data_IF_157026321389
#
_entry.id   IF_157026321389
#
_cell.length_a   1.000
_cell.length_b   1.000
_cell.length_c   1.000
_cell.angle_alpha   90.00
_cell.angle_beta   90.00
_cell.angle_gamma   90.00
#
_symmetry.space_group_name_H-M   'P 1'
#
loop_
_entity.id
_entity.type
_entity.pdbx_description
1 polymer ?
#
# COMPACT_ATOMS: atom_id res chain seq x y z
N UNK A 1 -0.86 7.80 5.98
CA UNK A 1 -1.01 6.94 5.92
C UNK A 1 -1.99 5.84 7.34
N UNK A 2 -3.21 5.09 7.21
CA UNK A 2 -4.13 4.51 8.67
C UNK A 2 -3.91 3.15 8.29
N UNK A 3 -3.86 2.99 10.03
CA UNK A 3 -3.45 1.55 10.44
C UNK A 3 -5.07 1.11 11.00
N UNK A 4 -5.78 -0.11 10.79
CA UNK A 4 -6.49 0.28 11.19
C UNK A 4 -6.33 -1.75 11.79
N UNK A 5 -7.54 -1.82 13.33
CA UNK A 5 -7.74 -3.19 14.05
C UNK A 5 -8.60 -4.21 12.88
N UNK A 6 -8.34 -5.31 12.33
CA UNK A 6 -9.00 -6.33 11.76
C UNK A 6 -9.12 -7.44 12.67
N UNK A 7 -10.22 -7.94 12.59
CA UNK A 7 -10.44 -9.26 12.93
C UNK A 7 -10.77 -10.65 12.00
N UNK A 8 -10.51 -11.55 11.69
CA UNK A 8 -11.20 -13.06 11.56
C UNK A 8 -11.05 -14.29 12.02
N UNK A 9 -11.77 -15.26 11.91
CA UNK A 9 -11.91 -16.43 12.19
C UNK A 9 -10.60 -17.52 12.38
N UNK A 10 -10.25 -17.78 12.69
CA UNK A 10 -8.97 -18.95 12.74
C UNK A 10 -9.41 -20.40 12.31
N UNK A 11 -8.68 -21.16 12.56
CA UNK A 11 -8.78 -22.33 12.09
C UNK A 11 -9.29 -23.67 13.09
N UNK A 12 -9.50 -22.73 14.63
CA UNK A 12 -10.17 -23.40 15.70
C UNK A 12 -11.51 -22.66 15.62
N UNK A 13 -11.63 -21.60 14.86
CA UNK A 13 -12.86 -21.24 14.74
C UNK A 13 -13.16 -19.40 15.70
N UNK A 14 -12.07 -19.91 16.43
CA UNK A 14 -11.73 -18.37 17.10
C UNK A 14 -11.57 -17.05 16.01
N UNK A 15 -11.54 -16.12 17.11
CA UNK A 15 -11.17 -14.93 16.58
C UNK A 15 -9.45 -14.56 16.86
N UNK A 16 -8.80 -13.91 15.62
CA UNK A 16 -7.26 -14.01 15.70
C UNK A 16 -7.73 -12.30 15.15
N UNK A 17 -6.42 -11.74 16.32
CA UNK A 17 -6.27 -10.31 16.20
C UNK A 17 -5.26 -10.30 14.83
N UNK A 18 -5.46 -9.02 14.12
CA UNK A 18 -4.76 -8.47 13.03
C UNK A 18 -4.77 -6.74 12.80
N UNK A 19 -3.83 -6.12 12.50
CA UNK A 19 -3.67 -4.97 11.91
C UNK A 19 -3.73 -4.88 10.21
N UNK A 20 -4.26 -4.34 10.09
CA UNK A 20 -4.42 -3.63 8.38
C UNK A 20 -3.74 -2.20 8.08
N UNK A 21 -2.79 -2.31 7.66
CA UNK A 21 -1.66 -1.12 7.30
C UNK A 21 -2.16 -0.83 5.81
N UNK A 22 -2.71 0.58 5.74
CA UNK A 22 -3.28 0.87 4.07
C UNK A 22 -2.62 1.79 3.63
N UNK A 23 -2.62 1.73 2.52
CA UNK A 23 -1.45 2.85 1.71
C UNK A 23 -2.44 4.33 1.83
N UNK A 24 -1.96 5.31 1.00
CA UNK A 24 -2.39 6.66 0.95
C UNK A 24 -3.30 6.66 0.15
N UNK A 25 -2.76 6.06 -0.69
CA UNK A 25 -3.37 5.74 -2.27
C UNK A 25 -4.27 4.68 -2.04
N UNK A 26 -5.86 4.86 -3.26
CA UNK A 26 -6.71 3.55 -2.94
C UNK A 26 -5.76 2.25 -3.87
N UNK A 27 -5.73 1.04 -3.14
CA UNK A 27 -5.43 -0.05 -3.66
C UNK A 27 -6.07 -1.41 -4.03
N UNK A 28 -6.25 -2.36 -4.69
CA UNK A 28 -6.88 -3.36 -4.67
C UNK A 28 -5.60 -4.41 -4.07
N UNK A 29 -4.63 -3.95 -4.06
CA UNK A 29 -3.25 -5.00 -3.97
C UNK A 29 -3.12 -5.45 -2.52
N UNK A 30 -2.98 -6.88 -2.22
CA UNK A 30 -3.01 -6.77 -0.36
C UNK A 30 -1.87 -7.71 -0.19
N UNK A 31 -1.40 -7.74 0.76
CA UNK A 31 -0.27 -8.31 1.02
C UNK A 31 -0.70 -9.26 2.39
N UNK A 32 0.23 -10.27 3.26
CA UNK A 32 -0.21 -10.78 4.00
C UNK A 32 1.13 -10.92 4.88
N UNK A 33 1.53 -10.08 5.92
CA UNK A 33 2.40 -10.74 6.65
C UNK A 33 3.20 -11.79 8.07
N UNK A 34 2.91 -12.86 7.61
CA UNK A 34 2.89 -13.65 9.35
C UNK A 34 4.25 -13.71 9.67
N UNK A 35 4.53 -12.89 10.85
CA UNK A 35 5.66 -12.87 11.52
C UNK A 35 6.09 -14.29 12.33
N UNK A 36 7.21 -13.49 13.30
CA UNK A 36 7.74 -15.07 14.30
C UNK A 36 6.44 -15.33 14.88
N UNK A 37 6.87 -16.65 15.41
CA UNK A 37 5.93 -17.19 16.20
C UNK A 37 5.69 -17.48 17.59
N UNK A 38 6.90 -16.51 18.05
CA UNK A 38 7.43 -16.12 19.37
C UNK A 38 7.20 -14.33 19.63
N UNK A 39 6.85 -13.38 18.80
CA UNK A 39 6.70 -12.59 18.27
C UNK A 39 5.44 -12.22 18.38
N UNK A 40 4.91 -10.90 18.97
CA UNK A 40 3.51 -10.71 18.65
C UNK A 40 3.70 -9.17 17.14
N UNK A 41 2.70 -9.28 16.82
CA UNK A 41 2.41 -8.39 15.29
C UNK A 41 2.72 -6.81 15.76
N UNK A 42 3.43 -6.57 16.95
CA UNK A 42 3.73 -5.26 17.52
C UNK A 42 5.09 -5.28 17.51
N UNK A 43 6.10 -6.28 17.22
CA UNK A 43 7.37 -6.33 16.89
C UNK A 43 7.88 -4.91 15.69
N UNK A 44 8.99 -4.18 16.04
CA UNK A 44 9.14 -3.13 15.24
C UNK A 44 9.35 -3.51 13.73
N UNK A 45 9.85 -4.58 13.79
CA UNK A 45 10.60 -5.32 12.40
C UNK A 45 8.96 -5.21 11.51
N UNK A 46 8.00 -5.86 12.08
CA UNK A 46 6.80 -6.30 11.74
C UNK A 46 6.40 -5.13 11.24
N UNK A 47 6.27 -3.61 12.13
CA UNK A 47 5.20 -2.68 11.55
C UNK A 47 6.11 -1.97 10.68
N UNK A 48 7.70 -1.62 10.43
CA UNK A 48 8.36 -0.88 9.93
C UNK A 48 8.23 -1.50 8.20
N UNK A 49 8.21 -2.66 7.96
CA UNK A 49 7.69 -3.63 6.79
C UNK A 49 6.88 -3.77 6.27
N UNK A 50 5.29 -3.68 7.19
CA UNK A 50 4.09 -3.29 6.70
C UNK A 50 4.27 -1.61 6.00
N UNK A 51 4.31 -1.10 7.28
CA UNK A 51 4.39 0.85 6.59
C UNK A 51 4.99 0.85 5.44
N UNK A 52 6.21 0.55 5.08
CA UNK A 52 6.70 0.60 3.67
C UNK A 52 6.50 0.31 2.98
N UNK A 53 5.92 -1.36 2.45
CA UNK A 53 5.17 -1.75 1.86
C UNK A 53 4.00 -1.26 1.65
N UNK A 54 2.80 -0.65 2.77
CA UNK A 54 1.89 0.34 2.63
C UNK A 54 2.51 1.57 1.54
N UNK A 55 3.38 2.21 1.83
CA UNK A 55 4.41 3.31 0.97
C UNK A 55 4.35 3.30 -0.59
N UNK A 56 4.52 1.47 -0.72
CA UNK A 56 4.75 0.99 -2.30
C UNK A 56 3.23 0.66 -2.60
N UNK A 57 2.18 1.22 -1.89
CA UNK A 57 0.74 1.30 -2.55
C UNK A 57 0.06 -0.42 -2.01
N UNK A 58 0.77 -0.79 -1.23
CA UNK A 58 0.53 -2.40 -1.08
C UNK A 58 -0.66 -2.51 0.41
N UNK A 59 -2.01 -2.73 0.51
CA UNK A 59 -2.38 -2.87 1.53
C UNK A 59 -1.97 -4.38 2.35
N UNK A 60 -1.57 -4.21 3.75
CA UNK A 60 -0.66 -5.40 4.22
C UNK A 60 -1.04 -5.74 5.76
N UNK A 61 -1.97 -6.79 5.66
CA UNK A 61 -2.73 -7.26 6.97
C UNK A 61 -1.30 -8.32 7.77
N UNK A 62 -1.15 -7.91 8.86
CA UNK A 62 -0.36 -8.48 9.73
C UNK A 62 -0.95 -9.07 10.94
N UNK A 63 -0.82 -10.48 11.44
CA UNK A 63 -1.59 -10.61 12.83
C UNK A 63 -0.90 -11.51 13.70
N UNK A 64 -1.58 -11.71 14.52
CA UNK A 64 -1.01 -12.77 15.27
C UNK A 64 -1.99 -13.85 15.46
N UNK A 65 -1.07 -15.78 15.00
CA UNK A 65 -1.20 -16.87 15.16
C UNK A 65 -2.15 -17.30 16.57
N UNK A 66 -3.27 -18.49 16.22
CA UNK A 66 -4.05 -18.72 17.54
C UNK A 66 -2.99 -18.90 18.23
N UNK A 67 -3.84 -18.42 19.58
CA UNK A 67 -2.55 -18.32 21.20
C UNK A 67 -1.85 -17.39 21.05
N UNK A 68 -1.53 -16.81 20.04
CA UNK A 68 -0.82 -15.94 20.25
C UNK A 68 -1.19 -13.94 20.35
N UNK A 69 -0.15 -13.46 21.27
CA UNK A 69 -0.48 -11.73 21.19
C UNK A 69 -1.80 -11.47 21.62
N UNK A 70 -2.65 -10.80 20.96
CA UNK A 70 -4.16 -10.80 21.23
C UNK A 70 -4.93 -11.54 20.40
N UNK A 71 -4.78 -12.41 19.89
CA UNK A 71 -5.49 -13.43 19.49
C UNK A 71 -5.93 -14.35 20.48
N UNK A 72 -7.12 -14.58 20.45
CA UNK A 72 -8.10 -15.91 21.22
C UNK A 72 -7.69 -17.42 20.76
N UNK A 73 -7.53 -18.48 22.06
CA UNK A 73 -7.49 -19.79 21.58
C UNK A 73 -6.22 -19.92 22.62
N UNK A 74 -6.03 -20.95 22.67
CA UNK A 74 -4.80 -21.62 23.42
C UNK A 74 -3.67 -21.98 22.25
N UNK A 75 -2.05 -21.37 22.34
CA UNK A 75 -1.18 -21.66 21.76
C UNK A 75 -0.84 -23.36 21.92
N UNK A 76 -1.38 -23.97 23.24
CA UNK A 76 -0.86 -25.50 23.42
C UNK A 76 -1.81 -26.15 22.60
N UNK A 77 -3.25 -25.72 22.04
CA UNK A 77 -3.73 -26.62 20.95
C UNK A 77 -3.44 -26.33 19.38
N UNK A 78 -2.75 -25.45 19.07
CA UNK A 78 -1.76 -25.54 17.59
C UNK A 78 -0.82 -26.26 17.19
N UNK A 79 -1.06 -26.26 15.96
CA UNK A 79 -0.17 -27.18 14.92
C UNK A 79 0.67 -26.33 14.19
N UNK A 80 1.51 -26.98 13.34
CA UNK A 80 2.21 -25.56 12.52
C UNK A 80 1.57 -25.95 11.06
N UNK A 81 0.65 -26.75 10.70
CA UNK A 81 -0.23 -26.97 9.60
C UNK A 81 -1.46 -26.02 9.89
N UNK A 82 -2.03 -25.89 11.23
CA UNK A 82 -3.36 -25.08 11.56
C UNK A 82 -2.53 -23.51 11.56
N UNK A 83 -1.71 -23.13 12.18
CA UNK A 83 -1.14 -21.99 11.52
C UNK A 83 -0.55 -21.68 10.07
N UNK A 84 -0.45 -22.48 9.14
CA UNK A 84 -1.00 -22.48 7.65
C UNK A 84 -1.74 -21.94 7.29
N UNK A 85 -2.97 -23.12 8.22
CA UNK A 85 -4.18 -23.01 7.97
C UNK A 85 -4.89 -21.45 8.60
N UNK A 86 -3.99 -20.73 9.25
CA UNK A 86 -4.63 -19.16 10.18
C UNK A 86 -4.16 -18.33 8.94
N UNK A 87 -3.17 -18.84 8.32
CA UNK A 87 -2.46 -17.92 7.15
C UNK A 87 -3.31 -17.64 6.08
N UNK A 88 -3.67 -18.97 5.74
CA UNK A 88 -4.86 -19.09 4.31
C UNK A 88 -5.97 -18.61 4.59
N UNK A 89 -6.78 -18.44 5.65
CA UNK A 89 -8.03 -17.60 6.44
C UNK A 89 -7.72 -15.92 6.83
N UNK A 90 -6.41 -15.56 6.92
CA UNK A 90 -5.54 -14.43 7.08
C UNK A 90 -6.12 -13.89 5.56
N UNK A 91 -5.74 -14.85 4.71
CA UNK A 91 -5.46 -14.13 3.06
C UNK A 91 -6.94 -13.93 2.29
N UNK A 92 -7.83 -15.24 3.09
CA UNK A 92 -9.27 -15.22 2.56
C UNK A 92 -10.18 -14.31 3.25
N UNK A 93 -9.74 -13.34 4.54
CA UNK A 93 -10.34 -12.37 4.89
C UNK A 93 -9.50 -10.87 4.41
N UNK A 94 -8.59 -11.30 3.79
CA UNK A 94 -7.91 -9.85 2.93
C UNK A 94 -9.24 -9.60 2.13
N UNK A 95 -8.56 -10.73 1.50
CA UNK A 95 -9.36 -10.63 -0.18
C UNK A 95 -11.25 -10.52 0.05
N UNK A 96 -11.85 -11.13 0.84
CA UNK A 96 -13.43 -10.41 1.23
C UNK A 96 -13.44 -9.30 1.44
N UNK A 97 -12.46 -8.59 1.64
CA UNK A 97 -12.67 -7.19 2.34
C UNK A 97 -12.03 -6.07 0.83
N UNK A 98 -11.89 -6.84 -0.15
CA UNK A 98 -11.52 -6.40 -1.76
C UNK A 98 -9.76 -6.05 -2.16
N UNK A 99 -9.33 -6.87 -1.50
CA UNK A 99 -7.82 -7.16 -1.70
C UNK A 99 -7.73 -8.10 -2.52
N UNK A 100 -6.71 -7.89 -3.78
CA UNK A 100 -5.80 -8.94 -4.05
C UNK A 100 -4.96 -9.65 -3.92
N UNK A 101 -4.77 -10.75 -2.56
CA UNK A 101 -3.24 -11.35 -2.34
C UNK A 101 -2.37 -11.01 -2.73
N UNK A 102 -1.64 -10.71 -3.58
CA UNK A 102 0.06 -10.83 -4.29
C UNK A 102 0.91 -11.23 -3.41
N UNK A 103 0.83 -10.54 -2.46
CA UNK A 103 2.49 -10.58 -2.08
C UNK A 103 2.22 -11.82 -0.36
N UNK A 104 3.24 -12.78 -0.30
CA UNK A 104 3.26 -13.15 1.34
C UNK A 104 4.75 -12.48 1.54
N UNK A 105 4.56 -12.02 2.99
CA UNK A 105 6.28 -11.79 3.46
C UNK A 105 6.06 -12.71 4.74
N UNK A 106 6.73 -13.24 5.43
CA UNK A 106 7.41 -14.44 6.48
C UNK A 106 8.55 -14.15 7.08
N UNK A 107 8.23 -13.70 8.37
CA UNK A 107 9.68 -13.62 8.97
C UNK A 107 9.62 -14.78 10.10
N UNK A 108 11.16 -15.46 10.36
CA UNK A 108 11.47 -16.85 11.18
C UNK A 108 10.29 -17.89 10.85
N UNK A 109 10.26 -18.77 12.00
CA UNK A 109 9.17 -19.65 11.46
C UNK A 109 8.07 -19.40 10.47
N UNK A 110 7.30 -17.82 10.94
CA UNK A 110 6.44 -17.19 9.80
C UNK A 110 7.03 -17.54 8.50
N UNK A 111 8.21 -17.30 8.23
CA UNK A 111 8.97 -17.70 6.82
C UNK A 111 8.37 -19.24 5.68
N UNK A 112 8.16 -20.10 6.81
CA UNK A 112 8.63 -21.47 6.44
C UNK A 112 6.89 -21.84 6.61
N UNK A 113 6.11 -21.21 7.25
CA UNK A 113 4.49 -21.14 7.30
C UNK A 113 4.33 -20.46 5.79
N UNK A 114 4.92 -19.27 5.20
CA UNK A 114 4.44 -18.66 3.77
C UNK A 114 4.92 -19.71 2.54
N UNK A 115 5.99 -20.21 2.86
CA UNK A 115 6.51 -21.15 1.63
C UNK A 115 5.36 -22.46 1.92
N UNK A 116 5.56 -22.62 2.80
CA UNK A 116 4.23 -24.32 3.01
C UNK A 116 3.13 -23.52 2.49
N UNK A 117 2.15 -22.27 2.68
CA UNK A 117 1.01 -21.73 1.70
C UNK A 117 1.15 -21.86 0.74
N UNK A 118 2.33 -21.46 0.07
CA UNK A 118 2.53 -20.83 -1.46
C UNK A 118 2.95 -22.05 -1.90
N UNK A 119 2.78 -23.34 -1.22
CA UNK A 119 2.93 -24.74 -1.86
C UNK A 119 1.30 -25.47 -1.85
N UNK A 120 0.80 -24.75 -1.33
CA UNK A 120 -0.40 -25.67 -1.55
C UNK A 120 -1.61 -24.85 -2.21
N UNK A 121 -0.99 -24.13 -3.16
CA UNK A 121 -1.65 -23.02 -4.45
C UNK A 121 -3.62 -22.93 -4.24
N UNK A 122 -3.45 -22.35 -2.80
CA UNK A 122 -4.92 -22.07 -2.35
C UNK A 122 -5.30 -20.37 -2.61
N UNK A 123 -4.00 -19.81 -2.26
CA UNK A 123 -4.16 -17.71 -2.23
C UNK A 123 -4.07 -17.87 -4.49
N UNK A 124 -5.18 -17.43 -5.04
CA UNK A 124 -5.35 -17.24 -6.63
C UNK A 124 -4.37 -16.61 -6.62
N UNK A 125 -4.36 -15.67 -6.24
CA UNK A 125 -3.79 -14.35 -6.96
C UNK A 125 -2.31 -13.78 -6.63
N UNK A 126 -1.70 -14.86 -5.36
CA UNK A 126 -0.24 -14.75 -4.93
C UNK A 126 0.65 -14.84 -6.15
N UNK A 127 1.39 -13.71 -6.22
CA UNK A 127 2.52 -13.93 -7.76
C UNK A 127 4.28 -13.27 -6.70
N UNK A 128 4.20 -13.53 -5.47
CA UNK A 128 5.17 -13.30 -4.88
C UNK A 128 5.63 -13.72 -3.63
N UNK A 129 6.32 -14.14 -2.77
CA UNK A 129 6.44 -14.55 -1.44
C UNK A 129 8.40 -13.68 -1.26
N UNK A 130 8.17 -13.21 0.07
CA UNK A 130 9.82 -12.80 0.85
C UNK A 130 9.52 -13.33 1.99
N UNK A 131 11.03 -14.16 2.29
CA UNK A 131 10.80 -14.61 3.27
C UNK A 131 12.45 -14.15 4.33
N UNK A 132 12.57 -13.94 5.67
CA UNK A 132 12.96 -13.13 6.15
C UNK A 132 13.65 -13.93 7.28
N UNK A 133 14.90 -14.46 7.52
CA UNK A 133 15.45 -15.50 8.51
C UNK A 133 14.59 -17.08 8.70
N UNK A 134 14.34 -17.62 7.66
CA UNK A 134 13.50 -18.63 7.81
C UNK A 134 14.31 -19.97 7.54
N UNK A 135 13.86 -20.58 8.81
CA UNK A 135 14.68 -22.16 8.75
C UNK A 135 14.27 -22.90 7.45
N UNK A 136 14.86 -23.69 6.83
CA UNK A 136 14.25 -24.82 5.62
C UNK A 136 13.74 -25.91 6.18
N UNK A 137 14.25 -26.98 7.38
CA UNK A 137 13.50 -27.14 7.76
C UNK A 137 13.03 -26.73 9.66
N UNK A 138 11.21 -26.70 9.28
CA UNK A 138 10.50 -25.98 10.57
C UNK A 138 11.19 -26.83 12.09
N UNK A 139 11.44 -28.29 11.78
CA UNK A 139 11.69 -28.82 12.81
C UNK A 139 12.63 -28.76 13.82
N UNK A 140 13.56 -27.76 12.82
CA UNK A 140 14.81 -26.92 13.46
C UNK A 140 14.48 -26.06 14.70
N UNK A 141 13.33 -25.76 14.93
CA UNK A 141 12.87 -24.51 16.09
C UNK A 141 12.59 -25.76 17.12
N UNK A 142 12.88 -26.97 16.84
CA UNK A 142 12.52 -28.07 18.11
C UNK A 142 14.01 -27.75 18.70
N UNK A 143 14.85 -27.31 18.47
CA UNK A 143 16.72 -27.50 18.93
C UNK A 143 16.90 -26.55 20.19
N UNK A 144 16.04 -25.76 19.84
CA UNK A 144 15.24 -24.53 20.81
C UNK A 144 14.62 -24.83 21.92
N UNK A 145 14.46 -25.96 21.78
CA UNK A 145 13.52 -27.18 22.99
C UNK A 145 14.21 -28.21 23.69
N UNK A 146 15.58 -28.13 23.08
CA UNK A 146 16.44 -29.81 23.20
C UNK A 146 16.30 -29.83 24.86
N UNK A 147 16.42 -28.96 25.83
CA UNK A 147 15.72 -29.52 26.93
C UNK A 147 14.75 -30.04 27.99
N UNK A 148 13.75 -29.62 26.90
CA UNK A 148 12.42 -30.30 27.01
C UNK A 148 11.62 -31.71 26.26
N UNK A 149 12.32 -31.55 24.84
CA UNK A 149 11.94 -32.42 24.07
C UNK A 149 11.59 -33.81 24.84
N UNK A 150 12.55 -34.72 25.83
CA UNK A 150 12.20 -35.55 26.33
C UNK A 150 11.07 -35.55 27.42
N UNK A 151 11.04 -34.31 28.09
CA UNK A 151 9.43 -34.40 28.82
C UNK A 151 8.56 -34.29 27.88
N UNK A 152 8.50 -33.57 26.79
CA UNK A 152 7.05 -33.39 25.64
C UNK A 152 7.05 -34.93 25.33
N UNK A 153 7.90 -35.38 25.08
CA UNK A 153 7.81 -36.94 24.60
C UNK A 153 7.33 -38.29 25.50
N UNK A 154 7.96 -38.10 27.27
CA UNK A 154 7.38 -38.76 27.88
C UNK A 154 5.96 -38.60 29.03
N UNK A 155 5.47 -37.44 29.04
CA UNK A 155 4.78 -36.62 29.45
C UNK A 155 3.67 -35.89 28.62
N UNK A 156 3.63 -35.92 27.29
CA UNK A 156 2.40 -35.60 26.44
C UNK A 156 2.89 -33.77 26.11
N UNK A 157 3.29 -33.05 27.02
CA UNK A 157 3.29 -31.64 26.76
C UNK A 157 4.55 -31.29 27.79
N UNK A 158 5.00 -30.15 27.57
CA UNK A 158 6.48 -29.60 28.64
C UNK A 158 6.11 -27.82 27.91
N UNK A 159 6.08 -26.87 28.91
CA UNK A 159 6.92 -25.94 28.99
C UNK A 159 8.06 -25.42 28.71
N UNK A 160 7.98 -24.63 27.52
CA UNK A 160 9.40 -24.01 26.63
C UNK A 160 9.12 -22.57 27.09
N UNK A 161 10.42 -21.97 26.88
CA UNK A 161 10.69 -20.92 26.83
C UNK A 161 11.39 -20.40 25.23
N UNK A 162 10.19 -19.23 24.88
CA UNK A 162 10.69 -18.81 23.43
C UNK A 162 10.21 -17.23 23.49
N UNK A 163 11.30 -16.74 23.11
CA UNK A 163 11.71 -15.30 22.43
C UNK A 163 10.75 -14.45 24.29
N UNK A 164 11.66 -15.52 24.87
CA UNK A 164 11.30 -14.18 26.49
C UNK A 164 10.10 -15.07 27.40
N UNK A 165 9.29 -15.15 26.44
CA UNK A 165 8.06 -15.89 27.03
C UNK A 165 7.60 -17.40 27.31
N UNK A 166 7.08 -17.96 28.39
CA UNK A 166 6.84 -19.46 28.10
C UNK A 166 4.96 -20.32 27.53
N UNK A 167 5.85 -21.19 27.25
CA UNK A 167 4.69 -21.78 26.35
C UNK A 167 4.73 -23.21 26.38
N UNK A 168 2.98 -23.78 26.67
CA UNK A 168 3.39 -24.63 26.48
C UNK A 168 3.14 -25.46 25.36
N UNK A 169 3.82 -26.60 24.90
CA UNK A 169 4.25 -27.56 23.67
C UNK A 169 3.59 -28.50 23.92
N UNK A 170 2.81 -28.88 23.00
CA UNK A 170 2.37 -30.39 22.72
C UNK A 170 2.93 -31.24 22.15
N UNK A 171 3.18 -32.54 22.27
CA UNK A 171 3.74 -33.55 21.62
C UNK A 171 3.30 -33.33 20.26
N UNK A 172 1.71 -33.18 19.59
CA UNK A 172 1.45 -33.23 18.61
C UNK A 172 2.03 -32.05 17.57
N UNK A 173 2.49 -31.13 18.06
CA UNK A 173 3.07 -29.67 17.67
C UNK A 173 4.23 -30.68 17.23
N UNK A 174 5.32 -31.19 17.82
CA UNK A 174 6.34 -31.33 17.76
C UNK A 174 6.31 -32.87 16.66
N UNK A 175 4.91 -33.71 16.36
CA UNK A 175 5.02 -34.57 15.27
C UNK A 175 4.14 -33.87 14.06
N UNK A 176 3.90 -32.62 14.15
CA UNK A 176 3.29 -32.16 12.52
C UNK A 176 4.04 -31.33 12.49
N UNK A 177 4.90 -30.24 13.10
CA UNK A 177 6.00 -29.51 12.72
C UNK A 177 7.39 -30.37 11.96
N UNK A 178 7.53 -31.75 12.56
CA UNK A 178 8.53 -32.74 12.02
C UNK A 178 8.10 -33.67 10.06
N UNK A 179 7.26 -33.51 10.09
CA UNK A 179 6.26 -34.15 9.23
C UNK A 179 6.65 -32.68 7.85
N UNK A 180 6.44 -31.71 8.02
CA UNK A 180 7.02 -30.31 7.22
C UNK A 180 8.16 -30.64 6.49
N UNK A 181 7.78 -30.90 5.05
CA UNK A 181 8.63 -31.27 4.00
C UNK A 181 8.52 -29.52 3.18
N UNK A 182 9.10 -28.63 4.02
CA UNK A 182 9.76 -27.42 2.85
C UNK A 182 10.03 -27.66 1.56
N UNK A 183 10.81 -28.64 1.38
CA UNK A 183 11.58 -28.93 -0.26
C UNK A 183 10.34 -29.29 -0.88
N UNK A 184 9.44 -29.97 -0.67
CA UNK A 184 7.89 -30.15 -1.43
C UNK A 184 7.33 -28.90 -1.89
N UNK A 185 7.04 -28.10 -1.20
CA UNK A 185 6.60 -26.46 -0.84
C UNK A 185 6.82 -25.78 -1.78
N UNK A 186 8.38 -26.02 -1.77
CA UNK A 186 9.14 -25.09 -2.59
C UNK A 186 9.66 -25.24 -3.82
N UNK A 187 9.36 -26.49 -4.55
CA UNK A 187 9.37 -27.23 -5.63
C UNK A 187 7.76 -27.28 -6.39
N UNK A 188 6.92 -26.95 -5.68
CA UNK A 188 5.35 -26.95 -5.99
C UNK A 188 4.86 -25.36 -6.62
N UNK A 189 5.43 -24.95 -5.59
CA UNK A 189 5.45 -22.78 -5.44
C UNK A 189 5.76 -22.49 -7.22
N UNK A 190 5.13 -21.47 -7.90
CA UNK A 190 4.86 -20.85 -8.60
C UNK A 190 5.73 -19.68 -9.19
N UNK A 191 5.24 -19.19 -7.69
CA UNK A 191 5.47 -17.67 -7.69
C UNK A 191 7.26 -17.40 -7.38
N UNK A 192 7.38 -15.90 -8.07
CA UNK A 192 8.57 -15.22 -7.25
C UNK A 192 9.05 -15.53 -5.90
N UNK A 193 10.37 -15.99 -5.74
CA UNK A 193 11.42 -16.12 -3.92
C UNK A 193 12.06 -15.04 -4.13
N UNK A 194 11.60 -14.28 -2.68
CA UNK A 194 13.09 -13.41 -2.42
C UNK A 194 13.23 -14.03 -0.94
N UNK A 195 14.32 -14.51 -0.83
CA UNK A 195 15.12 -15.08 0.17
C UNK A 195 16.38 -13.50 1.07
N UNK A 196 15.68 -13.31 1.88
CA UNK A 196 16.83 -12.33 2.93
C UNK A 196 17.17 -12.95 4.25
N UNK A 197 18.13 -12.75 4.87
CA UNK A 197 19.45 -13.80 5.42
C UNK A 197 20.39 -13.02 6.13
N UNK A 198 20.69 -12.71 7.37
CA UNK A 198 22.01 -12.39 7.71
C UNK A 198 22.81 -13.42 8.21
N UNK A 199 24.18 -13.53 7.63
CA UNK A 199 24.82 -14.40 7.53
C UNK A 199 25.53 -14.65 9.35
N UNK A 200 25.07 -13.77 9.72
CA UNK A 200 25.33 -13.67 11.78
C UNK A 200 24.30 -14.07 12.26
N UNK A 201 23.29 -14.40 11.71
CA UNK A 201 22.46 -14.88 12.59
C UNK A 201 22.36 -15.97 13.67
N UNK A 202 22.21 -15.97 14.95
CA UNK A 202 22.95 -16.96 15.76
C UNK A 202 21.18 -17.46 16.56
N UNK A 203 20.04 -17.69 15.22
CA UNK A 203 18.70 -18.26 15.76
C UNK A 203 18.57 -19.13 14.55
N UNK A 204 18.84 -18.75 13.68
CA UNK A 204 18.45 -19.65 12.64
C UNK A 204 19.86 -19.16 11.78
N UNK A 205 20.90 -20.47 11.39
CA UNK A 205 21.95 -20.61 10.44
C UNK A 205 21.77 -20.24 9.23
N UNK A 206 22.54 -18.93 8.31
CA UNK A 206 22.82 -18.55 6.88
C UNK A 206 22.31 -19.95 5.87
N UNK A 207 23.21 -21.47 6.63
CA UNK A 207 22.83 -22.59 5.66
C UNK A 207 21.42 -23.20 5.12
N UNK A 208 20.20 -22.33 6.14
CA UNK A 208 18.88 -22.53 6.25
C UNK A 208 18.27 -21.95 4.16
N UNK A 209 18.65 -20.47 4.09
CA UNK A 209 18.67 -19.99 3.17
C UNK A 209 19.51 -20.18 1.86
N UNK A 210 20.46 -20.69 2.07
CA UNK A 210 21.32 -21.81 1.21
C UNK A 210 20.25 -22.66 1.10
N UNK A 211 19.81 -23.63 1.51
CA UNK A 211 18.55 -24.76 1.07
C UNK A 211 17.54 -24.23 0.66
N UNK A 212 16.92 -23.44 1.24
CA UNK A 212 15.62 -22.58 0.97
C UNK A 212 16.05 -22.34 -0.73
N UNK A 213 16.70 -21.05 -1.21
CA UNK A 213 17.60 -20.77 -2.67
C UNK A 213 17.63 -21.90 -3.64
N UNK A 214 18.57 -23.17 -3.09
CA UNK A 214 18.77 -23.94 -3.93
C UNK A 214 17.47 -25.24 -4.39
N UNK A 215 16.90 -25.60 -3.32
CA UNK A 215 15.13 -26.11 -3.42
C UNK A 215 14.20 -25.52 -4.48
N UNK A 216 14.46 -24.00 -4.32
CA UNK A 216 13.44 -23.14 -5.12
C UNK A 216 14.01 -23.48 -6.93
N UNK A 217 12.54 -22.69 -7.21
CA UNK A 217 12.78 -22.56 -9.31
C UNK A 217 13.01 -21.12 -9.17
N UNK A 218 13.11 -20.90 -10.14
CA UNK A 218 13.38 -19.50 -10.92
C UNK A 218 12.04 -19.05 -11.23
N UNK A 219 11.23 -17.94 -11.03
CA UNK A 219 12.48 -16.51 -10.24
C UNK A 219 12.89 -16.85 -8.56
N UNK A 220 13.68 -16.62 -8.35
CA UNK A 220 14.58 -16.49 -6.88
C UNK A 220 15.82 -15.65 -7.09
N UNK A 221 15.52 -14.92 -5.52
CA UNK A 221 16.57 -14.22 -5.29
C UNK A 221 17.22 -14.21 -4.14
N UNK A 222 18.58 -13.82 -3.60
CA UNK A 222 19.46 -14.30 -2.44
C UNK A 222 19.90 -12.40 -1.99
N UNK A 223 19.11 -12.12 -0.54
CA UNK A 223 19.91 -10.55 -0.22
C UNK A 223 20.09 -11.40 1.44
N UNK A 224 21.54 -10.82 1.83
CA UNK A 224 22.29 -10.83 2.43
C UNK A 224 21.75 -9.63 3.72
N UNK A 225 21.70 -9.67 5.36
CA UNK A 225 21.09 -9.04 5.59
C UNK A 225 22.63 -8.83 6.45
N UNK A 226 24.11 -8.77 5.94
CA UNK A 226 25.01 -7.83 6.76
C UNK A 226 25.07 -8.55 8.45
N UNK A 227 25.29 -7.93 8.77
CA UNK A 227 25.07 -7.69 10.57
C UNK A 227 24.05 -7.89 11.43
N UNK A 228 22.58 -7.76 10.58
CA UNK A 228 21.67 -7.58 11.18
C UNK A 228 21.33 -9.11 12.23
N UNK A 229 20.56 -9.06 13.26
CA UNK A 229 20.45 -9.74 14.41
C UNK A 229 19.02 -10.30 13.39
N UNK A 230 18.85 -11.64 14.44
CA UNK A 230 17.37 -12.34 13.93
C UNK A 230 16.13 -11.74 13.38
N UNK A 231 15.75 -10.76 14.46
CA UNK A 231 14.47 -9.72 15.25
C UNK A 231 14.25 -8.86 14.68
N UNK A 232 15.45 -8.62 13.30
CA UNK A 232 15.77 -6.93 13.21
C UNK A 232 15.72 -5.76 14.10
N UNK A 233 16.33 -5.56 14.67
CA UNK A 233 15.98 -5.33 16.01
C UNK A 233 16.62 -3.44 15.75
N UNK A 234 18.01 -2.99 15.10
CA UNK A 234 17.88 -1.92 14.59
C UNK A 234 17.30 -1.78 13.28
N UNK A 235 16.55 -0.14 13.22
CA UNK A 235 15.93 0.39 12.19
C UNK A 235 16.55 0.05 11.12
N UNK A 236 17.74 0.38 10.63
CA UNK A 236 18.39 0.33 9.72
C UNK A 236 18.34 -1.39 8.76
N UNK A 237 18.11 -1.88 9.88
CA UNK A 237 18.39 -3.31 8.76
C UNK A 237 16.56 -3.98 8.41
N UNK A 238 15.29 -3.65 9.60
CA UNK A 238 14.41 -3.30 8.72
C UNK A 238 13.82 -2.65 7.66
N UNK A 239 14.29 -1.42 7.48
CA UNK A 239 14.18 -0.54 6.81
C UNK A 239 14.73 -1.04 5.60
N UNK A 240 15.90 -1.87 5.53
CA UNK A 240 16.37 -2.50 4.09
C UNK A 240 16.48 -3.29 4.18
N UNK A 241 15.43 -4.22 4.82
CA UNK A 241 15.28 -5.21 4.61
C UNK A 241 13.78 -5.10 3.69
N UNK A 242 12.66 -3.86 4.10
CA UNK A 242 11.34 -3.70 3.98
C UNK A 242 11.67 -2.70 2.41
N UNK A 243 12.67 -1.93 2.08
CA UNK A 243 13.21 -1.46 1.17
C UNK A 243 13.03 -2.51 -0.14
N UNK A 244 13.97 -3.01 0.33
CA UNK A 244 14.24 -3.93 -0.94
C UNK A 244 13.28 -5.18 -1.37
N UNK A 245 12.36 -5.68 -0.35
CA UNK A 245 11.43 -6.49 -0.29
C UNK A 245 9.90 -5.62 -1.28
N UNK A 246 10.23 -4.47 -1.02
CA UNK A 246 9.07 -3.48 -1.87
C UNK A 246 9.26 -3.31 -3.43
N UNK A 247 10.63 -2.96 -3.43
CA UNK A 247 11.00 -2.62 -4.50
C UNK A 247 11.74 -4.09 -5.49
N UNK A 248 11.42 -4.91 -5.03
CA UNK A 248 12.02 -6.03 -5.45
C UNK A 248 10.45 -6.63 -6.00
N UNK A 249 9.30 -6.77 -5.09
CA UNK A 249 8.03 -7.01 -5.43
C UNK A 249 6.84 -6.57 -6.27
N UNK A 250 7.23 -4.86 -6.86
CA UNK A 250 7.38 -4.49 -7.90
C UNK A 250 7.20 -4.71 -8.84
N UNK A 251 7.81 -5.89 -9.60
CA UNK A 251 8.29 -6.80 -10.39
C UNK A 251 7.20 -7.78 -10.68
N UNK A 252 6.58 -7.96 -10.04
CA UNK A 252 6.03 -9.29 -9.88
C UNK A 252 4.34 -8.92 -9.61
N UNK A 253 4.28 -8.46 -8.61
CA UNK A 253 2.97 -7.58 -7.90
C UNK A 253 2.42 -7.14 -8.44
N UNK A 254 1.00 -7.20 -8.88
CA UNK A 254 0.15 -6.42 -10.60
C UNK A 254 -0.68 -5.03 -9.47
N UNK A 255 -0.21 -4.43 -9.78
CA UNK A 255 -1.23 -3.31 -9.55
C UNK A 255 -2.18 -2.99 -10.25
N UNK A 256 -3.16 -2.72 -10.02
CA UNK A 256 -5.00 -2.40 -10.87
C UNK A 256 -3.38 -1.56 -12.17
N UNK A 257 -3.67 -1.68 -12.97
CA UNK A 257 -3.47 -0.72 -14.13
C UNK A 257 -4.55 0.12 -13.41
N UNK A 258 -4.05 1.36 -13.57
CA UNK A 258 -4.70 2.64 -13.71
C UNK A 258 -5.57 2.35 -14.78
N UNK A 259 -6.95 1.76 -15.10
CA UNK A 259 -7.60 1.68 -16.43
C UNK A 259 -7.19 2.35 -17.45
N UNK A 260 -5.88 2.64 -17.82
CA UNK A 260 -5.64 2.62 -19.41
C UNK A 260 -6.30 1.41 -20.14
N UNK A 261 -7.58 1.58 -19.48
CA UNK A 261 -8.24 1.10 -21.06
C UNK A 261 -7.62 1.03 -21.71
N UNK A 262 -7.00 0.46 -23.26
CA UNK A 262 -6.02 0.92 -24.08
C UNK A 262 -6.75 1.22 -25.15
N UNK A 263 -7.45 2.27 -24.96
CA UNK A 263 -8.13 3.28 -25.98
C UNK A 263 -7.11 4.42 -25.00
N UNK A 264 -6.32 4.50 -25.98
CA UNK A 264 -4.90 5.93 -25.85
C UNK A 264 -6.25 6.97 -25.73
N UNK A 265 -6.51 7.49 -25.05
CA UNK A 265 -7.65 9.02 -25.24
C UNK A 265 -6.66 9.40 -26.48
N UNK A 266 -7.27 10.07 -27.48
CA UNK A 266 -6.53 11.08 -28.20
C UNK A 266 -6.03 11.86 -27.70
N UNK A 267 -5.03 12.66 -28.62
CA UNK A 267 -3.88 13.39 -28.13
C UNK A 267 -4.95 15.01 -27.94
N UNK A 268 -4.98 15.74 -26.98
CA UNK A 268 -5.72 16.89 -26.35
C UNK A 268 -7.26 16.18 -26.13
N UNK A 269 -7.41 15.22 -25.92
CA UNK A 269 -9.14 14.44 -25.28
C UNK A 269 -8.97 14.70 -23.87
N UNK A 270 -9.38 14.69 -23.50
CA UNK A 270 -9.89 14.56 -21.28
C UNK A 270 -10.67 13.43 -21.42
N UNK A 271 -10.72 12.33 -20.70
CA UNK A 271 -11.76 11.77 -20.74
C UNK A 271 -12.26 11.44 -19.49
N UNK A 272 -13.43 11.86 -19.11
CA UNK A 272 -13.86 11.19 -17.44
C UNK A 272 -14.90 10.25 -17.41
N UNK A 273 -14.90 9.40 -16.32
CA UNK A 273 -15.72 8.20 -16.26
C UNK A 273 -15.74 8.01 -14.96
N UNK A 274 -17.35 7.80 -14.57
CA UNK A 274 -17.56 6.84 -13.31
C UNK A 274 -16.65 5.57 -13.18
N UNK A 275 -16.00 5.78 -11.43
CA UNK A 275 -15.12 4.92 -10.97
C UNK A 275 -16.17 3.89 -10.29
N UNK A 276 -17.75 4.19 -10.08
CA UNK A 276 -18.53 3.78 -9.32
C UNK A 276 -20.09 4.25 -9.36
N UNK A 277 -20.93 3.74 -9.49
CA UNK A 277 -22.32 3.97 -10.25
C UNK A 277 -23.08 4.38 -8.71
N UNK A 278 -22.22 3.55 -7.22
CA UNK A 278 -23.06 4.24 -6.17
C UNK A 278 -22.65 5.90 -5.56
N UNK A 279 -21.34 6.34 -5.85
CA UNK A 279 -20.88 7.19 -5.52
C UNK A 279 -20.39 8.43 -6.92
N UNK A 280 -19.68 9.71 -6.17
CA UNK A 280 -19.70 10.90 -7.27
C UNK A 280 -17.99 10.33 -7.77
N UNK A 281 -17.47 9.24 -7.14
CA UNK A 281 -15.80 9.24 -7.75
C UNK A 281 -15.79 8.64 -9.69
N UNK A 282 -14.92 10.05 -9.75
CA UNK A 282 -14.77 10.07 -10.88
C UNK A 282 -13.25 9.77 -11.62
N UNK A 283 -12.89 8.69 -12.53
CA UNK A 283 -11.62 8.67 -12.91
C UNK A 283 -11.84 9.75 -14.35
N UNK A 284 -10.40 10.93 -13.80
CA UNK A 284 -9.71 11.72 -15.49
C UNK A 284 -8.54 11.47 -16.17
N UNK A 285 -8.96 10.56 -17.35
CA UNK A 285 -7.56 10.52 -18.24
C UNK A 285 -7.24 11.15 -18.80
N UNK A 286 -5.96 11.88 -19.05
CA UNK A 286 -5.07 12.84 -20.57
C UNK A 286 -4.08 12.03 -20.65
N UNK A 287 -3.80 11.29 -21.71
CA UNK A 287 -2.68 10.57 -21.95
C UNK A 287 -2.21 9.89 -21.01
N UNK A 288 -1.01 9.93 -20.61
CA UNK A 288 -0.16 9.44 -19.78
C UNK A 288 -0.57 9.75 -18.04
N UNK A 289 -1.54 10.73 -18.07
CA UNK A 289 -1.73 11.19 -16.43
C UNK A 289 -3.24 10.75 -16.52
N UNK A 290 -3.30 10.65 -14.94
CA UNK A 290 -4.54 9.95 -14.08
C UNK A 290 -5.15 11.23 -13.11
N UNK A 291 -5.98 11.79 -13.04
CA UNK A 291 -6.45 12.27 -11.84
C UNK A 291 -7.79 11.82 -11.10
N UNK A 292 -8.35 11.69 -9.79
CA UNK A 292 -9.42 11.44 -9.24
C UNK A 292 -10.00 12.57 -8.93
N UNK A 293 -11.33 13.22 -9.73
CA UNK A 293 -12.52 13.60 -8.93
C UNK A 293 -13.46 13.11 -7.81
N UNK A 294 -13.97 14.00 -6.77
CA UNK A 294 -14.68 13.48 -6.37
C UNK A 294 -15.34 14.52 -5.67
N UNK A 295 -16.60 14.33 -4.47
CA UNK A 295 -17.48 15.33 -4.04
C UNK A 295 -17.30 14.38 -2.56
N UNK A 296 -16.91 15.70 -1.62
CA UNK A 296 -16.97 15.70 0.06
C UNK A 296 -17.80 13.95 0.54
N UNK A 297 -17.74 13.78 1.81
CA UNK A 297 -18.67 12.73 2.31
C UNK A 297 -19.90 13.54 2.81
N UNK A 298 -20.23 14.88 2.92
CA UNK A 298 -21.46 15.52 2.86
C UNK A 298 -22.14 15.59 2.04
N UNK A 299 -21.40 15.28 0.89
CA UNK A 299 -22.40 15.64 -0.44
C UNK A 299 -22.67 14.38 -1.00
N UNK A 300 -22.19 12.61 -0.81
CA UNK A 300 -22.77 11.83 -1.24
C UNK A 300 -21.22 10.97 -1.70
N UNK A 301 -20.20 11.94 -2.06
CA UNK A 301 -18.88 11.54 -2.54
C UNK A 301 -18.07 10.42 -1.69
N UNK A 302 -17.01 10.02 -2.11
CA UNK A 302 -15.77 8.95 -0.83
C UNK A 302 -14.90 9.83 -0.63
N UNK A 303 -14.65 11.56 -0.74
CA UNK A 303 -13.71 12.28 -0.29
C UNK A 303 -11.94 11.78 -0.90
N UNK A 304 -12.13 11.00 -2.05
CA UNK A 304 -11.05 10.77 -2.16
C UNK A 304 -10.27 11.14 -4.11
N UNK A 305 -11.05 12.36 -4.24
CA UNK A 305 -10.51 12.81 -5.30
C UNK A 305 -10.70 14.59 -5.01
N UNK A 306 -10.14 15.47 -6.19
CA UNK A 306 -10.40 16.96 -5.81
C UNK A 306 -11.80 16.88 -6.64
N UNK A 307 -12.31 18.08 -5.40
CA UNK A 307 -13.92 18.29 -6.53
C UNK A 307 -13.32 18.90 -8.01
N UNK A 308 -14.78 19.04 -8.28
CA UNK A 308 -14.90 19.83 -9.62
C UNK A 308 -14.31 21.27 -10.27
N UNK A 309 -14.57 22.58 -8.73
CA UNK A 309 -14.51 23.87 -8.46
C UNK A 309 -13.12 23.63 -8.45
N UNK A 310 -12.19 22.85 -7.41
CA UNK A 310 -10.82 22.26 -6.46
C UNK A 310 -10.07 22.26 -8.22
N UNK A 311 -10.51 21.17 -9.21
CA UNK A 311 -9.59 21.16 -10.58
C UNK A 311 -9.60 22.31 -11.26
N UNK A 312 -10.97 22.64 -11.56
CA UNK A 312 -10.50 24.31 -12.17
C UNK A 312 -10.23 25.46 -11.38
N UNK A 313 -10.13 25.37 -10.06
CA UNK A 313 -9.05 26.15 -9.23
C UNK A 313 -7.63 25.75 -9.64
N UNK A 314 -7.16 24.67 -9.26
CA UNK A 314 -5.88 23.94 -9.87
C UNK A 314 -5.92 24.61 -11.33
N UNK A 315 -6.39 24.48 -12.58
CA UNK A 315 -5.74 24.68 -13.49
C UNK A 315 -5.39 26.47 -13.58
N UNK A 316 -6.15 27.12 -13.25
CA UNK A 316 -5.91 28.53 -12.70
C UNK A 316 -4.53 29.19 -12.11
N UNK A 317 -4.68 28.26 -10.57
CA UNK A 317 -3.14 28.86 -9.64
C UNK A 317 -2.28 27.96 -10.66
N UNK A 318 -2.06 27.02 -11.26
CA UNK A 318 -0.85 26.71 -12.28
C UNK A 318 -0.73 27.19 -13.25
N UNK A 319 -1.41 27.87 -14.18
CA UNK A 319 -1.62 28.54 -15.22
C UNK A 319 -1.21 30.07 -14.58
N UNK A 320 -1.23 30.73 -13.55
CA UNK A 320 -0.50 31.88 -13.38
C UNK A 320 0.69 31.64 -12.58
N UNK A 321 0.95 30.32 -11.81
CA UNK A 321 2.60 30.30 -11.50
C UNK A 321 3.14 30.03 -12.70
N UNK A 322 3.16 29.31 -13.79
CA UNK A 322 3.71 28.97 -14.94
C UNK A 322 3.83 30.41 -15.55
N UNK A 323 2.87 31.01 -15.29
CA UNK A 323 2.71 32.24 -16.39
C UNK A 323 3.84 33.53 -16.02
N UNK A 324 3.80 33.45 -14.29
CA UNK A 324 4.81 34.33 -13.79
C UNK A 324 6.18 33.86 -13.99
N UNK A 325 6.68 32.37 -14.05
CA UNK A 325 7.41 31.94 -13.74
C UNK A 325 8.68 32.14 -15.06
N UNK A 326 7.83 31.86 -16.32
CA UNK A 326 8.02 32.11 -17.43
C UNK A 326 8.20 33.60 -17.54
N UNK A 327 7.98 34.51 -17.25
CA UNK A 327 7.74 36.05 -17.36
C UNK A 327 9.04 36.28 -16.67
N UNK A 328 9.69 35.66 -15.42
CA UNK A 328 10.05 35.78 -14.57
C UNK A 328 11.97 35.66 -14.97
N UNK A 329 12.05 34.03 -15.71
CA UNK A 329 12.74 33.46 -16.39
C UNK A 329 13.22 34.69 -17.81
N UNK A 330 12.53 35.37 -18.81
CA UNK A 330 12.27 35.53 -19.72
C UNK A 330 13.52 37.16 -19.66
N UNK A 331 12.70 37.67 -18.45
CA UNK A 331 13.67 39.14 -18.17
C UNK A 331 14.43 39.06 -17.23
N UNK A 332 14.92 37.89 -16.88
CA UNK A 332 15.89 37.99 -15.89
C UNK A 332 15.98 38.15 -14.48
N UNK A 333 14.32 38.49 -14.14
CA UNK A 333 14.35 38.67 -13.04
C UNK A 333 15.16 37.47 -11.55
N UNK A 334 15.54 37.95 -10.75
CA UNK A 334 15.64 37.00 -9.27
C UNK A 334 14.58 36.82 -8.49
N UNK A 335 13.55 35.74 -9.24
CA UNK A 335 12.34 35.26 -8.48
C UNK A 335 12.91 33.79 -7.93
N UNK A 336 12.84 33.31 -6.66
CA UNK A 336 12.98 32.11 -6.27
C UNK A 336 11.77 30.92 -5.99
N UNK A 337 10.83 32.15 -5.34
CA UNK A 337 9.57 31.16 -5.37
C UNK A 337 7.96 31.91 -5.70
N UNK A 338 7.22 30.54 -6.38
CA UNK A 338 5.82 31.50 -6.48
C UNK A 338 4.73 30.27 -5.88
N UNK A 339 4.13 31.08 -5.02
CA UNK A 339 3.32 30.29 -4.25
C UNK A 339 1.79 30.88 -4.89
N UNK A 340 0.68 30.52 -5.41
CA UNK A 340 -0.66 30.81 -5.87
C UNK A 340 -1.81 30.18 -5.16
N UNK A 341 -2.89 30.68 -4.50
CA UNK A 341 -3.43 30.11 -3.80
C UNK A 341 -5.22 30.56 -4.06
N UNK A 342 -5.84 29.53 -4.37
CA UNK A 342 -7.16 30.06 -5.28
C UNK A 342 -8.00 29.80 -4.40
N UNK A 343 -9.35 30.42 -4.61
CA UNK A 343 -10.53 30.62 -3.50
C UNK A 343 -11.76 30.39 -4.69
N UNK A 344 -12.71 29.46 -4.30
CA UNK A 344 -13.81 29.67 -4.74
C UNK A 344 -14.89 29.88 -4.35
N UNK A 345 -16.06 30.99 -4.55
CA UNK A 345 -16.85 31.64 -3.69
C UNK A 345 -18.32 32.22 -4.49
N UNK A 346 -19.47 31.90 -3.87
CA UNK A 346 -20.48 32.04 -4.70
C UNK A 346 -21.22 33.37 -3.61
N UNK A 347 -20.77 34.35 -4.54
CA UNK A 347 -21.49 35.92 -4.24
C UNK A 347 -22.48 36.32 -5.11
N UNK A 348 -23.31 37.16 -4.34
CA UNK A 348 -24.60 38.37 -5.11
C UNK A 348 -23.69 38.60 -5.96
N UNK A 349 -24.33 39.22 -7.24
CA UNK A 349 -23.99 40.26 -8.15
C UNK A 349 -23.77 41.73 -7.48
N UNK A 350 -24.83 41.63 -6.74
CA UNK A 350 -24.82 43.38 -5.90
C UNK A 350 -23.57 43.63 -5.18
N UNK A 351 -23.10 42.74 -4.28
CA UNK A 351 -21.52 42.76 -3.47
C UNK A 351 -20.39 43.05 -4.50
N UNK A 352 -20.55 42.46 -5.68
CA UNK A 352 -19.41 42.77 -6.77
C UNK A 352 -19.66 43.83 -7.62
N UNK A 353 -18.22 44.95 -7.22
CA UNK A 353 -17.52 45.91 -7.16
C UNK A 353 -17.94 46.47 -8.63
N UNK A 354 -17.10 45.02 -9.47
CA UNK A 354 -16.55 45.54 -11.13
C UNK A 354 -17.77 44.52 -11.37
N UNK A 355 -18.55 43.80 -11.51
CA UNK A 355 -19.22 42.75 -12.08
C UNK A 355 -20.72 43.32 -13.16
N UNK A 356 -20.35 44.06 -14.44
CA UNK A 356 -21.17 44.44 -15.22
C UNK A 356 -22.40 43.93 -15.65
N UNK A 357 -23.49 43.15 -15.31
CA UNK A 357 -24.57 41.95 -15.02
C UNK A 357 -25.67 41.78 -14.13
N UNK A 358 -27.26 41.99 -14.78
CA UNK A 358 -28.19 42.51 -14.37
C UNK A 358 -28.49 41.56 -12.83
N UNK A 359 -29.19 42.58 -11.80
CA UNK A 359 -28.93 42.46 -10.37
C UNK A 359 -29.73 41.38 -9.67
N UNK A 360 -29.78 39.81 -10.75
CA UNK A 360 -30.51 38.79 -9.61
C UNK A 360 -30.02 37.36 -9.43
N UNK A 361 -28.69 37.30 -9.68
CA UNK A 361 -27.62 36.02 -9.90
C UNK A 361 -27.00 36.36 -9.12
N UNK A 362 -26.42 35.06 -8.45
CA UNK A 362 -25.09 34.85 -7.70
C UNK A 362 -24.12 34.27 -8.70
N UNK A 363 -22.96 35.01 -8.65
CA UNK A 363 -22.19 34.82 -9.67
C UNK A 363 -20.74 33.97 -8.54
N UNK A 364 -20.01 33.44 -9.46
CA UNK A 364 -18.90 32.58 -9.60
C UNK A 364 -17.25 33.49 -9.41
N UNK A 365 -16.73 33.73 -8.10
CA UNK A 365 -15.88 34.38 -7.69
C UNK A 365 -14.49 33.39 -7.36
N UNK A 366 -13.53 33.71 -8.35
CA UNK A 366 -12.36 33.07 -7.72
C UNK A 366 -11.57 34.50 -6.91
N UNK A 367 -10.82 33.82 -5.80
CA UNK A 367 -10.12 34.84 -5.48
C UNK A 367 -8.61 34.24 -5.29
N UNK A 368 -7.77 35.13 -6.10
CA UNK A 368 -5.91 34.53 -6.70
C UNK A 368 -5.43 35.69 -5.32
N UNK A 369 -4.66 34.84 -4.51
CA UNK A 369 -3.67 35.35 -3.55
C UNK A 369 -2.59 34.68 -4.16
N UNK A 370 -1.54 35.66 -4.50
CA UNK A 370 0.03 35.41 -4.65
C UNK A 370 1.36 35.94 -4.05
N UNK A 371 1.89 34.74 -3.63
CA UNK A 371 3.22 34.68 -2.65
C UNK A 371 4.28 34.97 -3.69
N UNK A 372 5.40 36.09 -3.46
CA UNK A 372 6.85 36.02 -4.53
C UNK A 372 7.84 35.67 -3.81
N UNK A 373 8.45 35.26 -3.99
CA UNK A 373 10.26 34.86 -2.73
C UNK A 373 11.46 35.23 -3.84
N UNK A 374 12.13 35.80 -3.41
CA UNK A 374 13.21 36.52 -4.02
C UNK A 374 13.87 37.94 -3.75
N UNK A 375 15.07 38.62 -4.31
CA UNK A 375 15.52 39.64 -3.77
C UNK A 375 15.26 40.59 -5.30
N UNK A 376 13.48 40.79 -4.77
CA UNK A 376 12.59 41.67 -5.89
C UNK A 376 12.42 42.87 -5.67
N UNK A 377 12.72 43.82 -6.68
CA UNK A 377 12.41 45.46 -6.45
C UNK A 377 10.80 45.71 -6.67
N UNK A 378 10.52 46.72 -6.33
CA UNK A 378 8.75 47.22 -6.13
C UNK A 378 8.64 47.05 -7.96
N UNK A 379 8.82 47.53 -9.04
CA UNK A 379 8.72 47.82 -10.11
C UNK A 379 8.51 46.11 -10.71
N UNK A 380 9.39 45.17 -10.03
CA UNK A 380 9.97 43.41 -10.42
C UNK A 380 8.50 43.15 -10.06
N UNK A 381 8.30 43.26 -8.84
CA UNK A 381 6.95 42.89 -8.03
C UNK A 381 5.54 43.39 -9.16
N UNK A 382 5.84 44.54 -8.92
CA UNK A 382 3.83 44.93 -9.77
C UNK A 382 4.32 44.49 -10.84
N UNK A 383 5.61 44.17 -11.95
CA UNK A 383 5.41 43.37 -13.41
C UNK A 383 5.04 41.84 -13.25
N UNK A 384 5.79 41.72 -12.12
CA UNK A 384 5.26 39.98 -11.91
C UNK A 384 3.55 39.85 -11.77
N UNK A 385 3.02 40.83 -10.68
CA UNK A 385 1.72 40.94 -10.20
C UNK A 385 0.29 41.39 -11.90
N UNK A 386 1.35 42.24 -12.72
CA UNK A 386 0.37 42.60 -14.12
C UNK A 386 0.65 41.14 -14.73
N UNK A 387 1.55 40.28 -15.26
CA UNK A 387 1.67 39.21 -15.68
C UNK A 387 0.48 37.92 -15.43
N UNK A 388 0.60 38.12 -13.69
CA UNK A 388 -0.65 37.37 -13.23
C UNK A 388 -1.43 36.73 -14.28
N UNK A 389 -2.56 37.64 -14.34
CA UNK A 389 -3.97 38.05 -15.40
C UNK A 389 -3.67 37.96 -17.10
N UNK A 390 -2.78 37.72 -16.97
CA UNK A 390 -2.47 37.27 -18.56
C UNK A 390 -2.24 36.10 -19.03
N UNK A 391 -2.67 35.19 -18.03
CA UNK A 391 -1.62 33.86 -18.01
C UNK A 391 -3.21 33.06 -19.02
N UNK A 392 -3.19 31.88 -20.14
CA UNK A 392 -4.38 31.54 -20.65
C UNK A 392 -5.36 30.87 -19.89
N UNK A 393 -5.42 30.50 -18.94
CA UNK A 393 -6.39 29.77 -18.36
C UNK A 393 -7.67 31.44 -17.77
N UNK A 394 -6.79 32.52 -17.46
CA UNK A 394 -7.36 33.76 -16.88
C UNK A 394 -8.44 33.94 -17.67
N UNK A 395 -7.65 34.34 -19.23
CA UNK A 395 -8.29 34.78 -20.43
C UNK A 395 -9.48 34.12 -20.58
N UNK A 396 -9.39 32.83 -20.53
CA UNK A 396 -10.52 31.67 -21.23
C UNK A 396 -11.67 31.94 -20.21
N UNK A 397 -11.15 32.16 -18.70
CA UNK A 397 -12.60 31.94 -17.83
C UNK A 397 -13.12 33.81 -17.78
N UNK A 398 -12.39 34.57 -17.99
CA UNK A 398 -12.73 36.46 -18.71
C UNK A 398 -13.57 36.20 -20.17
N UNK A 399 -13.42 35.40 -20.47
CA UNK A 399 -13.65 35.29 -22.06
C UNK A 399 -15.23 34.76 -22.60
N UNK A 400 -15.72 35.06 -23.66
CA UNK A 400 -16.96 34.16 -23.93
C UNK A 400 -16.88 32.75 -24.40
N UNK A 401 -17.24 32.10 -23.83
CA UNK A 401 -17.03 30.48 -23.83
C UNK A 401 -18.47 30.19 -24.46
N UNK A 402 -18.23 28.62 -25.17
CA UNK A 402 -19.44 28.39 -25.76
C UNK A 402 -19.06 26.67 -25.46
N UNK A 403 -19.84 25.65 -24.78
CA UNK A 403 -19.79 24.21 -24.86
C UNK A 403 -20.91 24.35 -25.54
N UNK A 404 -20.25 23.18 -26.75
CA UNK A 404 -21.38 22.37 -27.65
C UNK A 404 -21.28 20.83 -26.45
N UNK A 405 -22.83 20.46 -26.30
CA UNK A 405 -22.90 19.16 -25.93
C UNK A 405 -23.32 17.91 -26.97
N UNK A 406 -22.82 17.00 -27.34
CA UNK A 406 -23.67 16.04 -28.24
C UNK A 406 -23.49 14.85 -27.78
N UNK A 407 -24.55 13.97 -28.13
CA UNK A 407 -24.66 12.69 -27.67
C UNK A 407 -24.08 11.72 -28.61
N UNK A 408 -22.87 10.95 -27.97
CA UNK A 408 -22.34 9.87 -28.96
C UNK A 408 -23.52 8.62 -28.99
N UNK A 409 -24.11 8.27 -29.43
CA UNK A 409 -25.29 7.06 -29.55
C UNK A 409 -24.19 6.02 -30.45
N UNK A 410 -23.91 4.62 -29.21
CA UNK A 410 -23.14 3.45 -30.00
C UNK A 410 -24.68 2.70 -30.67
N UNK A 411 -25.89 2.81 -30.22
CA UNK A 411 -26.71 2.19 -31.15
C UNK A 411 -27.78 2.94 -31.38
N UNK A 412 -28.42 2.80 -32.75
CA UNK A 412 -29.45 3.33 -33.04
C UNK A 412 -30.59 3.05 -32.04
N UNK A 413 -30.87 4.39 -31.48
CA UNK A 413 -32.90 4.32 -30.66
C UNK A 413 -33.64 3.99 -31.89
N UNK A 414 -34.22 2.23 -31.29
CA UNK A 414 -34.77 1.80 -31.89
C UNK A 414 -36.22 2.24 -31.91
N UNK A 415 -37.03 3.39 -32.86
CA UNK A 415 -38.39 3.59 -32.39
C UNK A 415 -38.91 2.77 -31.77
#
# INVERSE_FOLDING_TARGET
>A
MRTEKFTFKGHSGDLLAAKLVLPEQPTEVGAVFAHCFTCSKDILAARRISVKLADAGIAVLSFDFTGLGHSAGEFSNTHFSSNVTDLLLASDALSTRGYSVQLLVGHSLGGAAVISAAGLKKIADLKAVAVIGAPFEPAHVLENFSGSLADIELHGAAKVVLGGRQFEIKQAFVHDISRVKLQQSLKDMRQALMVLHAPLDSQVNIDNAAAIFEHARHPKSFVSLDNADHLLTKARDAEYAATVIAAWSARYVQFPATDSTGQSVEEGVVRVSEVDSGGFKQDINVEKHHILADEPLAFGGSDMGLTPYQLLSSALGACTNMTIRMYARRKKIPLEGVEVNIEHNKVHALDCQDCAVDATHKIDQFVRRIKLTGELTLPQHQQLLAIADKCPVHRTLEGKIEILTQLQDKNSIKQ
#
